data_IF_230474643668
#
_entry.id   IF_230474643668
#
_cell.length_a   1.000
_cell.length_b   1.000
_cell.length_c   1.000
_cell.angle_alpha   90.00
_cell.angle_beta   90.00
_cell.angle_gamma   90.00
#
_symmetry.space_group_name_H-M   'P 1'
#
loop_
_entity.id
_entity.type
_entity.pdbx_description
1 polymer ?
#
# COMPACT_ATOMS: atom_id res chain seq x y z
N UNK A 1 -17.04 -13.31 8.06
CA UNK A 1 -16.43 -14.71 6.60
C UNK A 1 -17.32 -16.07 7.58
N UNK A 2 -17.78 -16.44 6.26
CA UNK A 2 -18.53 -17.84 6.73
C UNK A 2 -17.84 -18.58 6.07
N UNK A 3 -16.62 -18.55 5.39
CA UNK A 3 -16.52 -19.77 4.87
C UNK A 3 -16.27 -21.34 5.66
N UNK A 4 -15.59 -21.41 6.39
CA UNK A 4 -15.84 -23.10 7.16
C UNK A 4 -17.06 -23.28 7.33
N UNK A 5 -18.10 -22.24 7.79
CA UNK A 5 -19.53 -22.41 8.13
C UNK A 5 -19.69 -23.11 6.90
N UNK A 6 -19.44 -22.79 5.89
CA UNK A 6 -20.76 -23.40 4.23
C UNK A 6 -19.74 -24.28 3.30
N UNK A 7 -18.66 -24.65 3.94
CA UNK A 7 -17.43 -25.63 3.54
C UNK A 7 -16.83 -24.98 2.69
N UNK A 8 -16.50 -23.53 2.59
CA UNK A 8 -15.65 -23.09 1.93
C UNK A 8 -13.94 -22.55 2.33
N UNK A 9 -13.31 -21.65 2.03
CA UNK A 9 -12.33 -21.10 3.16
C UNK A 9 -11.48 -20.45 1.77
N UNK A 10 -11.04 -19.43 2.30
CA UNK A 10 -10.01 -18.19 1.43
C UNK A 10 -8.68 -18.01 2.48
N UNK A 11 -7.75 -19.13 2.39
CA UNK A 11 -6.34 -19.11 2.44
C UNK A 11 -5.21 -18.50 2.13
N UNK A 12 -6.00 -16.58 1.01
CA UNK A 12 -4.88 -16.52 0.33
C UNK A 12 -5.17 -14.60 0.77
N UNK A 13 -5.27 -14.30 0.12
CA UNK A 13 -4.97 -12.92 0.88
C UNK A 13 -6.30 -12.74 2.01
N UNK A 14 -7.64 -12.80 2.21
CA UNK A 14 -8.56 -12.80 2.64
C UNK A 14 -8.06 -12.72 4.05
N UNK A 15 -7.45 -14.05 4.12
CA UNK A 15 -6.79 -14.62 5.64
C UNK A 15 -5.83 -14.25 6.54
N UNK A 16 -4.72 -13.57 5.27
CA UNK A 16 -3.48 -13.20 5.37
C UNK A 16 -3.70 -11.72 6.26
N UNK A 17 -4.44 -10.40 5.05
CA UNK A 17 -4.34 -9.26 5.14
C UNK A 17 -5.40 -9.08 6.72
N UNK A 18 -6.19 -10.15 6.87
CA UNK A 18 -7.35 -9.64 7.75
C UNK A 18 -6.38 -9.81 9.19
N UNK A 19 -5.39 -10.70 9.30
CA UNK A 19 -4.65 -11.37 10.55
C UNK A 19 -3.91 -9.90 10.78
N UNK A 20 -3.46 -8.79 9.35
CA UNK A 20 -2.69 -7.69 10.12
C UNK A 20 -3.02 -6.84 10.56
N UNK A 21 -4.23 -6.43 9.91
CA UNK A 21 -5.42 -5.63 10.29
C UNK A 21 -6.04 -5.92 11.78
N UNK A 22 -6.64 -6.72 11.91
CA UNK A 22 -7.00 -7.31 13.46
C UNK A 22 -6.23 -7.98 14.37
N UNK A 23 -4.58 -8.61 13.96
CA UNK A 23 -4.29 -9.03 14.85
C UNK A 23 -4.63 -11.03 14.88
N UNK A 24 -3.36 -11.29 14.70
CA UNK A 24 -3.52 -13.32 14.66
C UNK A 24 -4.41 -13.58 15.85
N UNK A 25 -4.48 -13.79 16.49
CA UNK A 25 -5.72 -14.08 17.85
C UNK A 25 -7.17 -14.05 17.15
N UNK A 26 -7.50 -12.61 17.18
CA UNK A 26 -8.94 -12.34 16.27
C UNK A 26 -9.31 -12.93 14.87
N UNK A 27 -8.36 -12.58 13.88
CA UNK A 27 -8.28 -13.40 12.77
C UNK A 27 -8.56 -14.94 12.50
N UNK A 28 -8.16 -15.53 13.79
CA UNK A 28 -8.38 -16.76 13.21
C UNK A 28 -9.81 -16.93 14.72
N UNK A 29 -10.48 -16.49 15.37
CA UNK A 29 -11.23 -16.45 15.69
C UNK A 29 -12.69 -16.10 14.87
N UNK A 30 -12.04 -14.70 13.92
CA UNK A 30 -13.29 -14.50 13.49
C UNK A 30 -13.03 -15.85 12.17
N UNK A 31 -12.21 -16.85 11.39
CA UNK A 31 -12.33 -17.14 10.32
C UNK A 31 -12.76 -18.92 11.38
N UNK A 32 -12.41 -19.34 12.03
CA UNK A 32 -12.41 -20.72 13.08
C UNK A 32 -13.77 -20.86 13.63
N UNK A 33 -14.54 -19.47 14.11
CA UNK A 33 -15.61 -19.55 14.91
C UNK A 33 -17.03 -19.07 13.89
N UNK A 34 -16.67 -18.53 12.73
CA UNK A 34 -17.42 -17.67 12.21
C UNK A 34 -18.19 -17.15 12.49
N UNK A 35 -18.17 -16.26 13.60
CA UNK A 35 -19.03 -15.14 14.35
C UNK A 35 -19.31 -14.07 13.46
N UNK A 36 -20.27 -13.57 13.87
CA UNK A 36 -20.64 -12.25 13.15
C UNK A 36 -20.53 -10.71 14.14
N UNK A 37 -20.16 -9.31 13.77
CA UNK A 37 -19.64 -8.19 14.46
C UNK A 37 -20.45 -7.57 14.15
N UNK A 38 -20.92 -6.68 14.73
CA UNK A 38 -21.30 -5.41 14.68
C UNK A 38 -20.69 -4.64 13.54
N UNK A 39 -20.97 -3.19 13.06
CA UNK A 39 -19.96 -2.43 12.74
C UNK A 39 -19.46 -1.68 13.55
N UNK A 40 -19.85 -1.82 15.12
CA UNK A 40 -18.74 -0.81 15.39
C UNK A 40 -17.36 -1.75 16.51
N UNK A 41 -18.01 -3.72 16.48
CA UNK A 41 -17.03 -4.22 16.55
C UNK A 41 -16.09 -4.11 15.66
N UNK A 42 -16.38 -4.25 14.67
CA UNK A 42 -15.40 -3.95 13.42
C UNK A 42 -14.64 -2.58 13.03
N UNK A 43 -14.64 -1.71 14.20
CA UNK A 43 -14.26 -0.44 14.27
C UNK A 43 -13.37 -0.28 15.26
N UNK A 44 -13.73 -0.74 16.51
CA UNK A 44 -12.88 -1.24 17.60
C UNK A 44 -11.72 -2.08 16.97
N UNK A 45 -11.61 -3.59 16.64
CA UNK A 45 -10.88 -4.32 16.32
C UNK A 45 -10.13 -3.27 15.29
N UNK A 46 -10.69 -2.70 14.42
CA UNK A 46 -9.66 -1.56 13.61
C UNK A 46 -9.21 -2.78 12.11
N UNK A 47 -10.59 -3.06 11.68
CA UNK A 47 -11.22 -4.03 10.16
C UNK A 47 -11.27 -2.73 9.89
N UNK A 48 -12.14 -1.56 9.86
CA UNK A 48 -12.62 -0.89 9.39
C UNK A 48 -12.67 0.92 10.29
N UNK A 49 -12.08 2.13 9.33
CA UNK A 49 -11.96 3.21 9.85
C UNK A 49 -12.67 4.17 10.63
N UNK A 50 -13.80 3.89 9.86
CA UNK A 50 -15.04 4.66 10.91
C UNK A 50 -16.05 3.72 10.48
N UNK A 51 -17.20 4.36 10.78
CA UNK A 51 -18.60 3.69 11.41
C UNK A 51 -19.37 4.67 10.87
N UNK A 52 -20.45 5.31 10.31
CA UNK A 52 -21.18 6.15 9.85
C UNK A 52 -22.59 5.60 9.85
N UNK A 53 -23.93 6.89 9.95
CA UNK A 53 -25.11 6.33 9.43
C UNK A 53 -25.11 5.85 8.16
N UNK A 54 -25.85 4.96 7.44
CA UNK A 54 -25.85 4.70 5.84
C UNK A 54 -25.97 6.06 4.85
N UNK A 55 -26.70 6.76 5.37
CA UNK A 55 -27.05 8.19 4.12
C UNK A 55 -26.10 8.82 4.75
N UNK A 56 -25.00 8.62 5.43
CA UNK A 56 -23.31 9.81 5.44
C UNK A 56 -22.46 8.95 4.63
N UNK A 57 -22.86 7.29 4.55
CA UNK A 57 -21.27 6.66 3.92
C UNK A 57 -20.54 7.25 2.52
N UNK A 58 -21.49 8.27 1.96
CA UNK A 58 -20.70 8.29 0.75
C UNK A 58 -20.46 9.58 0.75
N UNK A 59 -20.97 10.23 1.62
CA UNK A 59 -20.30 12.30 1.86
C UNK A 59 -19.21 12.15 2.58
N UNK A 60 -19.17 10.62 3.46
CA UNK A 60 -17.63 11.02 4.64
C UNK A 60 -16.87 10.32 3.47
N UNK A 61 -16.84 9.38 2.48
CA UNK A 61 -15.66 9.04 1.57
C UNK A 61 -15.31 10.05 0.98
N UNK A 62 -16.37 10.59 0.33
CA UNK A 62 -16.15 11.73 -0.56
C UNK A 62 -15.32 13.22 0.04
N UNK A 63 -15.30 13.68 1.44
CA UNK A 63 -14.41 13.98 2.30
C UNK A 63 -13.22 13.43 2.52
N UNK A 64 -13.25 12.34 2.83
CA UNK A 64 -11.85 11.43 2.79
C UNK A 64 -10.93 11.73 1.43
N UNK A 65 -11.68 11.66 0.21
CA UNK A 65 -11.18 11.60 -0.63
C UNK A 65 -10.53 13.02 -1.68
N UNK A 66 -11.42 14.09 -0.42
CA UNK A 66 -11.17 15.94 -1.11
C UNK A 66 -9.68 15.90 -0.25
N UNK A 67 -9.95 15.24 0.95
CA UNK A 67 -8.66 15.17 1.76
C UNK A 67 -7.10 14.82 1.25
N UNK A 68 -7.69 14.02 0.86
CA UNK A 68 -6.10 13.01 -0.04
C UNK A 68 -6.08 13.77 -1.02
N UNK A 69 -7.15 14.55 -1.91
CA UNK A 69 -6.42 15.42 -2.84
C UNK A 69 -5.72 16.65 -2.80
N UNK A 70 -5.88 17.41 -1.50
CA UNK A 70 -4.85 18.20 -1.08
C UNK A 70 -4.01 17.74 -0.70
N UNK A 71 -3.05 16.34 -0.85
CA UNK A 71 -1.90 15.80 -0.36
C UNK A 71 -1.00 15.54 -1.31
N UNK A 72 0.31 15.62 -1.86
CA UNK A 72 1.09 15.28 -2.88
C UNK A 72 0.80 14.12 -3.01
N UNK A 73 0.63 13.95 -4.74
CA UNK A 73 -0.31 12.53 -5.43
C UNK A 73 1.53 11.60 -5.54
N UNK A 74 2.26 11.91 -5.24
CA UNK A 74 3.84 11.04 -5.11
C UNK A 74 4.01 10.64 -4.75
N UNK A 75 3.69 11.62 -3.43
CA UNK A 75 4.23 10.91 -2.15
C UNK A 75 3.08 10.04 -1.29
N UNK A 76 1.81 10.23 -1.60
CA UNK A 76 0.50 9.45 -1.72
C UNK A 76 1.32 7.83 -2.46
N UNK A 77 1.46 7.81 -3.53
CA UNK A 77 1.75 6.51 -4.13
C UNK A 77 2.86 5.82 -3.77
N UNK A 78 4.10 6.43 -3.78
CA UNK A 78 5.28 5.55 -2.77
C UNK A 78 4.95 5.42 -1.07
N UNK A 79 4.04 6.09 -0.75
CA UNK A 79 3.49 5.51 0.99
C UNK A 79 2.49 4.24 0.36
N UNK A 80 2.06 4.16 -0.33
CA UNK A 80 1.08 3.00 -0.59
C UNK A 80 1.86 1.70 -1.20
N UNK A 81 3.00 2.16 -2.16
CA UNK A 81 3.74 0.97 -2.98
C UNK A 81 4.84 0.67 -1.36
N UNK A 82 5.24 1.62 -0.64
CA UNK A 82 6.12 1.34 0.56
C UNK A 82 4.92 0.27 1.46
N UNK A 83 3.93 0.43 1.44
CA UNK A 83 3.01 -0.36 2.79
C UNK A 83 2.50 -1.69 2.45
N UNK A 84 2.47 -1.78 0.58
CA UNK A 84 2.37 -2.98 0.35
C UNK A 84 3.43 -3.74 0.01
N UNK A 85 4.87 -3.16 -0.09
CA UNK A 85 5.73 -3.97 -0.64
C UNK A 85 6.05 -5.73 0.34
N UNK A 86 6.11 -5.31 1.42
CA UNK A 86 6.41 -6.49 2.49
C UNK A 86 5.23 -7.39 2.32
N UNK A 87 4.10 -7.29 2.05
CA UNK A 87 2.73 -7.96 2.13
C UNK A 87 2.85 -8.85 0.62
N UNK A 88 3.42 -7.85 -0.20
CA UNK A 88 3.21 -8.49 -2.03
C UNK A 88 4.90 -9.31 -2.54
N UNK A 89 5.71 -9.40 -1.20
CA UNK A 89 6.61 -9.93 -1.52
C UNK A 89 7.71 -9.42 -2.49
N UNK A 90 8.19 -10.23 -3.35
CA UNK A 90 8.90 -9.71 -4.59
C UNK A 90 8.28 -8.83 -5.73
N UNK A 91 6.56 -9.02 -5.71
CA UNK A 91 6.27 -8.54 -6.58
C UNK A 91 6.21 -6.81 -5.75
N UNK A 92 5.89 -6.71 -4.45
CA UNK A 92 6.11 -5.77 -3.99
C UNK A 92 7.25 -5.05 -4.08
N UNK A 93 8.27 -5.70 -4.28
CA UNK A 93 9.38 -4.86 -3.86
C UNK A 93 9.40 -4.54 -5.58
N UNK A 94 9.71 -4.95 -6.66
CA UNK A 94 9.54 -4.58 -7.73
C UNK A 94 8.71 -3.53 -8.06
N UNK A 95 7.59 -3.57 -7.88
CA UNK A 95 6.48 -2.13 -7.56
C UNK A 95 7.09 -0.97 -7.32
N UNK A 96 7.88 -0.88 -6.03
CA UNK A 96 8.54 0.03 -5.60
C UNK A 96 9.80 0.75 -6.10
N UNK A 97 10.78 -0.68 -6.42
CA UNK A 97 11.89 -0.74 -7.67
C UNK A 97 11.52 0.30 -8.86
N UNK A 98 10.39 0.12 -9.64
CA UNK A 98 9.54 0.76 -10.87
C UNK A 98 9.36 1.84 -10.35
N UNK A 99 9.01 2.37 -9.33
CA UNK A 99 8.75 3.59 -9.11
C UNK A 99 9.92 4.75 -9.01
N UNK A 100 10.50 4.04 -8.01
CA UNK A 100 11.94 4.88 -7.44
C UNK A 100 12.77 4.91 -8.96
N UNK A 101 13.05 3.76 -9.87
CA UNK A 101 13.89 4.16 -11.16
C UNK A 101 12.81 4.93 -11.59
N UNK A 102 11.66 5.14 -12.08
CA UNK A 102 10.94 6.16 -12.45
C UNK A 102 11.45 7.56 -12.09
N UNK A 103 11.50 8.11 -11.08
CA UNK A 103 12.10 9.10 -10.48
C UNK A 103 13.30 9.76 -10.43
N UNK A 104 14.24 8.14 -10.47
CA UNK A 104 15.56 8.72 -11.23
C UNK A 104 15.49 9.04 -12.86
N UNK A 105 15.02 8.73 -13.41
CA UNK A 105 14.81 9.00 -14.77
C UNK A 105 14.30 10.36 -15.28
N UNK A 106 13.67 11.13 -13.72
CA UNK A 106 13.53 12.38 -13.93
C UNK A 106 14.46 13.71 -13.41
N UNK A 107 15.89 12.49 -13.11
CA UNK A 107 16.99 13.72 -12.75
C UNK A 107 18.13 13.69 -13.53
N UNK A 108 19.37 14.77 -13.41
CA UNK A 108 19.89 15.56 -14.03
C UNK A 108 21.13 13.96 -14.38
N UNK A 109 21.33 13.48 -13.18
CA UNK A 109 21.88 12.50 -12.83
C UNK A 109 22.04 11.50 -13.96
N UNK A 110 20.62 10.88 -14.06
CA UNK A 110 20.11 9.84 -15.07
C UNK A 110 20.68 10.22 -16.20
N UNK A 111 20.70 11.11 -16.71
CA UNK A 111 21.37 11.60 -17.99
C UNK A 111 22.49 11.38 -18.40
N UNK A 112 23.49 11.95 -17.13
CA UNK A 112 25.21 11.92 -17.47
C UNK A 112 25.61 11.17 -17.87
N UNK A 113 25.00 9.34 -17.62
CA UNK A 113 25.76 8.54 -18.36
C UNK A 113 25.27 8.11 -19.89
N UNK A 114 24.53 8.72 -20.42
CA UNK A 114 23.93 8.45 -21.73
C UNK A 114 24.65 9.92 -22.47
N UNK A 115 24.98 10.72 -21.92
CA UNK A 115 25.00 12.03 -22.76
C UNK A 115 27.01 11.43 -22.83
N UNK A 116 27.47 10.92 -21.66
CA UNK A 116 28.67 10.67 -21.20
C UNK A 116 29.04 10.25 -23.08
N UNK A 117 28.43 9.10 -22.53
CA UNK A 117 28.38 7.87 -23.88
C UNK A 117 28.61 8.49 -25.71
N UNK A 118 27.13 9.16 -25.98
CA UNK A 118 27.37 9.83 -26.83
C UNK A 118 28.45 10.65 -27.41
N UNK A 119 29.16 11.47 -26.34
CA UNK A 119 29.80 12.55 -26.29
C UNK A 119 31.43 11.90 -26.26
N UNK A 120 31.79 10.53 -26.30
CA UNK A 120 33.06 9.78 -25.65
C UNK A 120 33.38 10.18 -24.64
N UNK A 121 33.15 10.54 -23.95
CA UNK A 121 33.57 11.09 -21.99
C UNK A 121 33.65 10.16 -21.39
N UNK A 122 34.34 10.27 -20.42
CA UNK A 122 33.83 9.65 -18.76
C UNK A 122 32.91 10.16 -18.13
N UNK A 123 31.79 10.04 -17.42
CA UNK A 123 30.86 10.35 -17.29
C UNK A 123 31.39 11.12 -15.76
N UNK A 124 30.53 12.28 -15.17
CA UNK A 124 31.18 13.09 -14.05
C UNK A 124 29.96 12.95 -13.29
N UNK A 125 29.96 11.76 -12.59
CA UNK A 125 29.11 11.31 -11.19
C UNK A 125 29.91 12.15 -10.38
N UNK A 126 30.74 12.52 -10.07
CA UNK A 126 31.41 13.60 -8.59
C UNK A 126 30.71 14.63 -8.81
N UNK A 127 29.79 15.52 -9.69
CA UNK A 127 29.28 16.46 -9.92
C UNK A 127 27.50 16.68 -9.40
N UNK A 128 27.49 15.28 -8.78
CA UNK A 128 26.06 14.54 -8.04
C UNK A 128 26.18 14.86 -6.51
N UNK A 129 25.27 14.93 -5.89
CA UNK A 129 25.05 14.89 -4.54
C UNK A 129 25.57 12.65 -4.50
N UNK A 130 26.42 13.11 -3.45
CA UNK A 130 27.10 11.62 -3.01
C UNK A 130 26.84 11.04 -1.48
N UNK A 131 25.04 10.99 -1.63
CA UNK A 131 24.37 10.82 -0.60
C UNK A 131 23.52 9.93 -0.27
N UNK A 132 23.35 8.78 0.30
CA UNK A 132 21.86 8.14 0.09
C UNK A 132 21.16 8.83 0.67
#
# INVERSE_FOLDING_TARGET
QTGPKVGSFDAGFGSSYLARMVGQKKAREIWFLCKQYSAKEAEQMGMVNKVVPLDQLEDTCVEWAEIMMERSPLALRMIKAGLNAELDGQAGIQELAGDATMLYYTMDEAQEGGKAFLEKRKPRFDDYPQFP
#
